data_IF_938930357169
#
_entry.id   IF_938930357169
#
_cell.length_a   1.000
_cell.length_b   1.000
_cell.length_c   1.000
_cell.angle_alpha   90.00
_cell.angle_beta   90.00
_cell.angle_gamma   90.00
#
_symmetry.space_group_name_H-M   'P 1'
#
loop_
_entity.id
_entity.type
_entity.pdbx_description
1 polymer ?
#
# COMPACT_ATOMS: atom_id res chain seq x y z
N UNK A 1 -12.77 4.22 -27.50
CA UNK A 1 -12.65 4.22 -26.17
C UNK A 1 -13.40 3.31 -25.45
N UNK A 2 -12.72 2.19 -24.61
CA UNK A 2 -13.35 0.77 -24.08
C UNK A 2 -14.64 1.09 -23.01
N UNK A 3 -15.92 0.58 -23.31
CA UNK A 3 -17.30 0.68 -22.15
C UNK A 3 -16.84 0.14 -20.97
N UNK A 4 -17.02 0.88 -19.97
CA UNK A 4 -17.02 0.16 -18.68
C UNK A 4 -17.74 -1.07 -18.19
N UNK A 5 -17.87 -1.81 -17.63
CA UNK A 5 -18.25 -3.04 -17.12
C UNK A 5 -18.40 -3.10 -16.06
N UNK A 6 -19.58 -3.65 -15.32
CA UNK A 6 -20.18 -3.28 -14.08
C UNK A 6 -20.41 -4.36 -13.98
N UNK A 7 -20.03 -5.13 -12.42
CA UNK A 7 -20.33 -6.65 -11.66
C UNK A 7 -20.80 -6.13 -10.57
N UNK A 8 -21.90 -6.81 -10.52
CA UNK A 8 -22.33 -6.72 -8.61
C UNK A 8 -21.24 -7.40 -7.50
N UNK A 9 -20.78 -6.57 -6.98
CA UNK A 9 -20.05 -7.21 -5.30
C UNK A 9 -20.73 -7.67 -4.76
N UNK A 10 -19.64 -8.95 -4.94
CA UNK A 10 -19.87 -10.87 -4.02
C UNK A 10 -20.00 -10.37 -2.75
N UNK A 11 -21.51 -10.90 -2.04
CA UNK A 11 -21.95 -10.79 -0.37
C UNK A 11 -22.75 -9.62 -0.39
N UNK A 12 -22.90 -8.80 -1.29
CA UNK A 12 -23.60 -7.07 -1.73
C UNK A 12 -24.48 -7.28 -2.93
N UNK A 13 -24.89 -8.21 -3.39
CA UNK A 13 -25.49 -8.33 -4.70
C UNK A 13 -27.01 -7.73 -4.86
N UNK A 14 -27.51 -6.69 -5.87
CA UNK A 14 -28.62 -6.32 -5.77
C UNK A 14 -28.49 -4.90 -4.74
N UNK A 15 -27.60 -4.65 -4.19
CA UNK A 15 -27.30 -3.74 -3.53
C UNK A 15 -26.33 -2.86 -4.45
N UNK A 16 -25.32 -3.30 -4.36
CA UNK A 16 -23.67 -2.43 -5.04
C UNK A 16 -23.19 -3.03 -6.23
N UNK A 17 -23.14 -3.10 -7.32
CA UNK A 17 -22.12 -2.78 -8.39
C UNK A 17 -20.29 -2.10 -8.53
N UNK A 18 -19.63 -2.94 -9.02
CA UNK A 18 -17.85 -1.89 -9.30
C UNK A 18 -18.24 -2.43 -10.51
N UNK A 19 -17.26 -1.37 -11.00
CA UNK A 19 -16.87 -1.64 -12.44
C UNK A 19 -15.19 -2.13 -12.55
N UNK A 20 -14.81 -2.47 -13.98
CA UNK A 20 -13.06 -2.20 -14.64
C UNK A 20 -12.58 -1.20 -13.89
N UNK A 21 -12.94 -0.21 -13.76
CA UNK A 21 -12.14 1.45 -14.13
C UNK A 21 -12.49 1.68 -12.20
N UNK A 22 -13.09 1.24 -11.47
CA UNK A 22 -12.53 1.17 -10.33
C UNK A 22 -13.95 1.71 -9.47
N UNK A 23 -14.72 2.40 -10.19
CA UNK A 23 -15.83 2.85 -9.46
C UNK A 23 -17.10 2.05 -8.87
N UNK A 24 -17.74 2.74 -7.81
CA UNK A 24 -18.77 1.53 -7.36
C UNK A 24 -19.82 1.97 -7.12
N UNK A 25 -20.87 2.06 -7.49
CA UNK A 25 -22.31 2.05 -7.42
C UNK A 25 -22.93 1.56 -6.52
N UNK A 26 -23.71 2.19 -5.65
CA UNK A 26 -25.19 1.50 -4.91
C UNK A 26 -26.64 2.11 -5.91
N UNK A 27 -27.21 0.24 -6.16
CA UNK A 27 -28.23 0.20 -6.98
C UNK A 27 -29.45 0.98 -6.57
N UNK A 28 -30.69 0.73 -7.05
CA UNK A 28 -31.90 1.16 -7.14
C UNK A 28 -32.14 0.40 -6.08
N UNK A 29 -32.92 0.78 -4.87
CA UNK A 29 -33.40 0.08 -4.12
C UNK A 29 -34.82 0.87 -3.53
N UNK A 30 -35.61 0.21 -2.40
CA UNK A 30 -36.58 0.45 -1.64
C UNK A 30 -35.91 1.28 -0.31
N UNK A 31 -36.51 2.78 0.02
CA UNK A 31 -36.07 3.40 1.16
C UNK A 31 -36.72 2.58 2.08
N UNK A 32 -35.99 2.79 3.63
CA UNK A 32 -36.94 2.13 4.56
C UNK A 32 -37.75 3.09 4.64
N UNK A 33 -39.18 2.14 5.06
CA UNK A 33 -40.54 2.59 4.93
C UNK A 33 -41.22 2.07 3.76
N UNK A 34 -40.74 2.03 2.75
CA UNK A 34 -41.56 0.98 1.33
C UNK A 34 -42.08 2.24 -0.05
N UNK A 35 -42.11 3.25 0.94
CA UNK A 35 -42.94 4.80 0.34
C UNK A 35 -42.27 5.10 -1.41
N UNK A 36 -40.61 5.14 -0.94
CA UNK A 36 -40.41 5.61 -2.31
C UNK A 36 -38.84 4.58 -2.47
N UNK A 37 -38.39 5.24 -3.82
CA UNK A 37 -37.03 4.36 -4.22
C UNK A 37 -35.97 5.70 -3.69
N UNK A 38 -35.03 5.03 -3.78
CA UNK A 38 -33.65 5.44 -3.82
C UNK A 38 -32.59 5.51 -4.72
N UNK A 39 -32.43 6.10 -5.65
CA UNK A 39 -32.11 5.82 -6.93
C UNK A 39 -30.64 5.87 -6.95
N UNK A 40 -30.12 4.86 -8.14
CA UNK A 40 -28.90 4.52 -8.14
C UNK A 40 -28.18 5.99 -7.72
N UNK A 41 -26.16 5.45 -7.86
CA UNK A 41 -25.72 6.71 -7.25
C UNK A 41 -24.20 5.86 -7.40
N UNK A 42 -23.12 6.62 -8.04
CA UNK A 42 -21.64 6.41 -7.67
C UNK A 42 -21.09 7.01 -6.74
N UNK A 43 -20.52 6.31 -5.82
CA UNK A 43 -20.19 6.24 -4.58
C UNK A 43 -19.42 7.27 -4.80
N UNK A 44 -18.78 7.97 -3.95
CA UNK A 44 -17.61 9.04 -3.60
C UNK A 44 -16.69 8.14 -2.87
N UNK A 45 -15.63 7.62 -3.13
CA UNK A 45 -14.36 6.97 -2.19
C UNK A 45 -13.77 7.85 -1.17
N UNK A 46 -13.47 7.03 -0.29
CA UNK A 46 -13.14 8.17 0.85
C UNK A 46 -11.43 7.58 0.51
N UNK A 47 -10.09 8.09 1.09
CA UNK A 47 -9.01 7.25 1.43
C UNK A 47 -8.69 6.85 2.70
N UNK A 48 -8.33 5.81 2.66
CA UNK A 48 -8.05 4.95 3.82
C UNK A 48 -6.28 5.77 4.75
N UNK A 49 -6.76 5.91 5.78
CA UNK A 49 -5.90 6.36 7.39
C UNK A 49 -4.49 5.48 6.62
N UNK A 50 -4.50 4.15 6.66
CA UNK A 50 -3.13 3.13 6.29
C UNK A 50 -3.65 3.27 4.79
N UNK A 51 -1.86 3.27 3.98
CA UNK A 51 -2.02 3.15 2.88
C UNK A 51 -2.41 4.26 1.80
N UNK A 52 -3.32 4.92 2.16
CA UNK A 52 -4.15 5.93 0.80
C UNK A 52 -4.90 5.16 0.02
N UNK A 53 -5.24 4.05 0.19
CA UNK A 53 -6.08 3.49 -0.78
C UNK A 53 -7.69 3.76 -0.63
N UNK A 54 -8.11 4.19 -1.67
CA UNK A 54 -9.59 4.47 -1.83
C UNK A 54 -10.68 3.00 -1.18
N UNK A 55 -11.48 3.53 -0.65
CA UNK A 55 -12.41 2.68 0.30
C UNK A 55 -13.80 3.70 0.22
N UNK A 56 -14.83 1.55 0.15
CA UNK A 56 -15.85 2.66 0.26
C UNK A 56 -16.73 1.78 1.19
N UNK A 57 -17.90 2.74 2.07
CA UNK A 57 -18.64 1.62 3.11
C UNK A 57 -19.79 1.59 2.25
N UNK A 58 -20.00 -0.24 2.49
CA UNK A 58 -21.21 -0.41 2.16
C UNK A 58 -21.98 -1.22 3.37
N UNK A 59 -23.39 -1.11 3.03
CA UNK A 59 -24.40 -1.21 3.73
C UNK A 59 -25.23 -2.77 3.42
N UNK A 60 -24.89 -3.68 3.96
CA UNK A 60 -26.13 -4.97 4.10
C UNK A 60 -26.52 -5.56 5.20
N UNK A 61 -28.12 -5.44 5.57
CA UNK A 61 -29.00 -5.72 6.49
C UNK A 61 -28.60 -5.04 7.81
N UNK A 62 -28.23 -3.64 7.30
CA UNK A 62 -27.80 -3.22 8.67
C UNK A 62 -26.43 -2.98 9.38
N UNK A 63 -25.79 -3.94 8.81
CA UNK A 63 -24.32 -3.83 8.87
C UNK A 63 -23.79 -2.89 8.15
N UNK A 64 -22.33 -2.33 8.58
CA UNK A 64 -21.75 -1.18 7.66
C UNK A 64 -20.15 -2.09 7.54
N UNK A 65 -19.79 -2.50 6.05
CA UNK A 65 -18.45 -2.87 5.79
C UNK A 65 -17.57 -1.72 5.29
N UNK A 66 -16.24 -1.49 5.88
CA UNK A 66 -15.82 -0.71 5.24
C UNK A 66 -14.71 -1.64 4.03
N UNK A 67 -14.44 -1.17 2.65
CA UNK A 67 -13.82 -2.28 2.28
C UNK A 67 -12.97 -0.99 1.11
N UNK A 68 -11.42 -1.69 0.54
CA UNK A 68 -10.96 -1.19 -0.57
C UNK A 68 -11.64 -1.68 -2.19
N UNK A 69 -11.25 -0.06 -2.58
CA UNK A 69 -11.95 -0.41 -4.05
C UNK A 69 -11.90 -1.59 -5.17
N UNK A 70 -10.47 -1.49 -5.09
CA UNK A 70 -9.77 -2.89 -5.47
C UNK A 70 -9.76 -3.97 -5.57
N UNK A 71 -10.25 -4.34 -3.83
CA UNK A 71 -11.03 -5.61 -3.19
C UNK A 71 -11.92 -6.32 -3.52
N UNK A 72 -12.65 -5.14 -4.37
CA UNK A 72 -14.24 -5.61 -4.53
C UNK A 72 -14.03 -5.39 -6.09
N UNK A 73 -13.46 -4.71 -7.10
CA UNK A 73 -12.67 -5.08 -8.40
C UNK A 73 -12.21 -6.58 -8.43
N UNK A 74 -11.45 -7.05 -7.53
CA UNK A 74 -10.67 -7.99 -7.64
C UNK A 74 -11.67 -9.20 -7.28
N UNK A 75 -12.24 -9.45 -6.20
CA UNK A 75 -13.57 -10.28 -6.33
C UNK A 75 -14.44 -10.32 -7.09
N UNK A 76 -15.19 -9.46 -7.70
CA UNK A 76 -15.75 -9.00 -9.01
C UNK A 76 -15.57 -9.65 -10.14
N UNK A 77 -14.25 -9.00 -10.52
CA UNK A 77 -13.97 -9.75 -11.79
C UNK A 77 -12.58 -10.78 -12.17
N UNK A 78 -11.48 -10.91 -11.12
CA UNK A 78 -10.93 -12.22 -11.29
C UNK A 78 -11.66 -13.38 -10.32
N UNK A 79 -12.56 -12.97 -9.08
CA UNK A 79 -12.88 -14.00 -8.23
C UNK A 79 -11.98 -14.43 -6.81
N UNK A 80 -12.53 -15.62 -6.90
CA UNK A 80 -11.64 -16.31 -5.25
C UNK A 80 -10.37 -16.04 -4.96
N UNK A 81 -10.04 -15.31 -4.54
CA UNK A 81 -8.34 -15.30 -4.55
C UNK A 81 -7.84 -16.18 -3.45
N UNK A 82 -6.79 -17.05 -3.95
CA UNK A 82 -5.79 -18.05 -3.70
C UNK A 82 -5.03 -17.44 -2.39
N UNK A 83 -5.37 -18.63 -0.88
CA UNK A 83 -4.54 -18.27 0.05
C UNK A 83 -3.23 -17.73 -0.08
N UNK A 84 -2.30 -16.66 0.71
CA UNK A 84 -1.30 -16.43 0.41
C UNK A 84 -1.19 -15.43 -0.74
N UNK A 85 -2.22 -14.48 -1.29
CA UNK A 85 -2.13 -13.97 -2.39
C UNK A 85 -2.72 -12.37 -1.66
N UNK A 86 -2.36 -11.48 -2.41
CA UNK A 86 -1.96 -9.77 -2.23
C UNK A 86 -2.66 -9.77 -3.55
N UNK A 87 -3.50 -8.16 -3.55
CA UNK A 87 -3.81 -7.49 -4.30
C UNK A 87 -3.19 -6.61 -4.81
N UNK A 88 -2.09 -6.53 -5.54
CA UNK A 88 -1.22 -5.65 -5.92
C UNK A 88 -1.26 -4.84 -6.99
N UNK A 89 -1.34 -3.48 -7.01
CA UNK A 89 -1.18 -3.00 -8.30
C UNK A 89 0.38 -2.71 -9.46
N UNK A 90 0.29 -3.23 -10.46
CA UNK A 90 1.37 -3.35 -11.57
C UNK A 90 1.80 -2.49 -11.79
N UNK A 91 1.34 -1.54 -11.84
CA UNK A 91 2.22 0.04 -12.09
C UNK A 91 2.59 0.81 -10.72
N UNK A 92 2.60 0.46 -9.79
CA UNK A 92 2.77 0.56 -8.12
C UNK A 92 1.66 1.97 -7.75
N UNK A 93 1.47 2.63 -8.90
CA UNK A 93 0.30 3.10 -8.61
C UNK A 93 -0.93 2.80 -8.21
N UNK A 94 -1.82 3.61 -7.09
CA UNK A 94 -3.02 3.22 -6.59
C UNK A 94 -4.24 3.21 -7.63
N UNK A 95 -4.46 3.88 -8.89
CA UNK A 95 -5.14 4.01 -10.02
C UNK A 95 -5.76 2.75 -9.58
N UNK A 96 -7.45 3.01 -9.72
CA UNK A 96 -8.15 1.54 -9.66
C UNK A 96 -8.45 1.08 -10.93
N UNK A 97 -8.20 0.53 -11.49
CA UNK A 97 -7.80 -0.02 -13.18
C UNK A 97 -8.17 -1.42 -13.45
N UNK A 98 -8.69 -2.18 -13.61
CA UNK A 98 -9.12 -3.65 -13.90
C UNK A 98 -7.30 -4.14 -13.94
N UNK A 99 -7.26 -3.66 -15.45
CA UNK A 99 -5.84 -3.83 -16.15
C UNK A 99 -4.39 -3.93 -15.63
N UNK A 100 -4.64 -3.02 -14.41
CA UNK A 100 -3.79 -2.30 -13.15
C UNK A 100 -3.93 -3.55 -11.83
N UNK A 101 -4.77 -4.52 -11.96
CA UNK A 101 -4.72 -5.48 -10.78
C UNK A 101 -3.79 -6.51 -10.89
N UNK A 102 -3.38 -7.20 -10.08
CA UNK A 102 -2.57 -8.71 -10.33
C UNK A 102 -2.89 -9.18 -9.05
N UNK A 103 -3.10 -10.27 -8.61
CA UNK A 103 -2.56 -11.06 -7.46
C UNK A 103 -1.30 -11.54 -7.75
N UNK A 104 -0.77 -11.12 -6.18
CA UNK A 104 0.79 -11.50 -6.11
C UNK A 104 1.21 -11.93 -5.29
N UNK A 105 2.19 -12.40 -4.36
CA UNK A 105 2.83 -13.04 -3.50
C UNK A 105 3.02 -11.62 -2.38
N UNK A 106 3.09 -11.55 -1.03
CA UNK A 106 3.73 -10.44 -0.24
C UNK A 106 4.96 -9.87 -0.34
N UNK A 107 6.15 -11.29 -0.68
CA UNK A 107 7.53 -11.17 -1.37
C UNK A 107 7.50 -10.00 -2.18
N UNK A 108 6.80 -10.30 -3.65
CA UNK A 108 6.76 -10.21 -4.47
C UNK A 108 6.54 -8.28 -4.67
N UNK A 109 5.37 -8.19 -4.17
CA UNK A 109 4.80 -6.62 -3.72
C UNK A 109 5.49 -6.05 -3.07
N UNK A 110 6.78 -6.53 -2.16
CA UNK A 110 7.93 -5.92 -1.53
C UNK A 110 9.08 -5.70 -2.69
N UNK A 111 9.13 -6.45 -3.09
CA UNK A 111 10.41 -6.55 -4.31
C UNK A 111 10.02 -5.58 -5.70
N UNK A 112 8.79 -5.21 -5.48
CA UNK A 112 8.09 -4.04 -6.43
C UNK A 112 9.00 -3.15 -5.92
N UNK A 113 8.24 -2.40 -4.40
CA UNK A 113 8.55 -1.45 -3.99
C UNK A 113 9.82 -1.12 -3.61
N UNK A 114 10.46 -2.13 -3.41
CA UNK A 114 12.37 -1.99 -3.63
C UNK A 114 13.10 -1.36 -4.87
N UNK A 115 12.34 -1.99 -6.04
CA UNK A 115 13.38 -1.89 -6.96
C UNK A 115 12.32 -0.10 -7.21
N UNK A 116 11.58 -0.10 -6.75
CA UNK A 116 10.98 1.20 -7.38
C UNK A 116 11.17 2.49 -6.48
N UNK A 117 12.40 2.04 -5.29
CA UNK A 117 12.98 3.04 -4.08
C UNK A 117 12.04 3.26 -2.92
N UNK A 118 10.64 2.59 -3.07
CA UNK A 118 9.49 3.19 -2.17
C UNK A 118 10.01 2.80 -0.81
N UNK A 119 10.72 2.27 -0.71
CA UNK A 119 11.01 1.16 0.66
C UNK A 119 12.36 2.27 1.02
N UNK A 120 12.28 3.47 1.97
CA UNK A 120 13.43 4.04 2.71
C UNK A 120 14.15 3.33 3.52
N UNK A 121 15.82 3.60 3.36
CA UNK A 121 16.58 2.80 3.69
C UNK A 121 17.75 4.16 3.97
N UNK A 122 18.47 3.49 5.31
CA UNK A 122 19.62 4.88 5.47
C UNK A 122 18.87 6.04 6.25
N UNK A 123 19.97 7.15 5.68
CA UNK A 123 19.42 8.19 6.51
C UNK A 123 17.78 8.84 6.20
N UNK A 124 17.08 8.26 4.57
CA UNK A 124 15.98 8.20 4.31
C UNK A 124 14.42 7.68 5.15
N UNK A 125 15.35 6.57 6.14
CA UNK A 125 14.66 5.60 6.93
C UNK A 125 14.20 6.34 7.95
N UNK A 126 12.78 6.56 8.76
CA UNK A 126 12.33 7.44 9.48
C UNK A 126 12.89 7.34 11.44
N UNK A 127 13.71 6.24 11.24
CA UNK A 127 14.05 5.52 12.23
C UNK A 127 15.37 5.27 12.43
N UNK A 128 16.00 6.63 11.90
CA UNK A 128 17.55 5.97 11.40
C UNK A 128 18.40 6.85 12.33
N UNK A 129 19.02 6.06 12.94
CA UNK A 129 20.56 6.56 14.21
C UNK A 129 21.44 7.74 13.62
N UNK A 130 21.61 7.64 12.83
CA UNK A 130 22.69 8.15 11.84
C UNK A 130 22.65 9.25 10.82
N UNK A 131 23.04 10.37 10.93
CA UNK A 131 23.17 11.73 9.54
C UNK A 131 23.86 11.70 9.24
N UNK A 132 24.18 12.37 7.83
CA UNK A 132 24.69 12.78 7.13
C UNK A 132 26.30 13.45 7.41
N UNK A 133 26.32 14.28 9.00
CA UNK A 133 26.88 15.03 9.49
C UNK A 133 27.46 13.90 9.80
N UNK A 134 26.46 13.12 10.86
CA UNK A 134 27.51 12.24 11.81
C UNK A 134 28.79 10.85 10.90
N UNK A 135 27.82 10.78 9.81
CA UNK A 135 28.54 10.13 9.12
C UNK A 135 29.85 10.48 8.68
N UNK A 136 29.63 11.72 8.21
CA UNK A 136 30.91 12.81 7.64
C UNK A 136 32.08 12.69 8.85
N UNK A 137 31.42 12.83 10.16
CA UNK A 137 32.32 13.48 11.57
C UNK A 137 33.18 11.73 11.89
N UNK A 138 32.25 10.65 11.26
CA UNK A 138 32.87 9.53 11.28
C UNK A 138 34.10 9.39 10.22
N UNK A 139 34.04 9.60 9.21
CA UNK A 139 35.28 9.24 8.06
C UNK A 139 36.23 10.10 8.21
N UNK A 140 35.75 11.70 8.77
CA UNK A 140 36.91 12.29 9.25
C UNK A 140 37.69 11.85 10.32
N UNK A 141 37.07 10.98 11.77
CA UNK A 141 37.87 10.55 12.26
C UNK A 141 38.42 9.34 12.46
N UNK A 142 38.07 8.56 11.58
CA UNK A 142 38.66 7.17 11.03
C UNK A 142 40.43 7.37 10.54
N UNK A 143 41.15 6.92 11.38
CA UNK A 143 42.47 7.01 11.64
C UNK A 143 43.30 5.76 10.91
N UNK A 144 42.28 4.61 10.03
CA UNK A 144 42.57 3.58 9.30
C UNK A 144 43.42 1.92 10.04
N UNK A 145 43.15 2.25 11.30
CA UNK A 145 43.98 2.13 12.10
C UNK A 145 42.80 0.66 12.68
N UNK A 146 43.53 -0.80 13.29
CA UNK A 146 42.89 -1.50 13.76
C UNK A 146 42.12 -1.33 15.48
N UNK A 147 40.93 -1.48 15.82
CA UNK A 147 40.36 -1.37 16.75
C UNK A 147 39.11 0.00 16.82
N UNK A 148 39.80 0.84 15.87
CA UNK A 148 39.04 2.15 15.89
C UNK A 148 37.72 1.95 15.35
N UNK A 149 37.38 1.22 14.79
CA UNK A 149 35.94 1.10 14.63
C UNK A 149 35.16 0.68 15.56
N UNK A 150 35.73 -0.14 16.77
CA UNK A 150 34.80 -0.34 17.78
C UNK A 150 34.82 1.01 19.02
N UNK A 151 35.97 2.04 18.98
CA UNK A 151 35.90 3.00 19.68
C UNK A 151 34.63 3.66 19.07
N UNK A 152 34.59 4.49 18.14
CA UNK A 152 33.97 4.92 17.22
C UNK A 152 32.54 4.36 17.35
N UNK A 153 32.28 3.09 17.42
CA UNK A 153 31.36 2.60 17.42
C UNK A 153 30.60 3.09 18.72
N UNK A 154 31.04 2.67 19.78
CA UNK A 154 30.58 2.75 21.21
C UNK A 154 30.50 4.66 21.19
N UNK A 155 31.30 5.34 21.08
CA UNK A 155 31.05 6.90 20.93
C UNK A 155 30.17 7.21 20.19
N UNK A 156 29.35 6.73 18.77
CA UNK A 156 28.43 7.18 17.59
C UNK A 156 27.42 6.18 18.64
N UNK A 157 27.31 5.58 19.17
CA UNK A 157 26.16 4.75 19.80
C UNK A 157 25.68 3.89 18.82
N UNK A 158 26.86 3.02 17.73
CA UNK A 158 26.10 2.52 16.81
C UNK A 158 27.55 0.96 16.68
N UNK A 159 26.96 -0.03 16.05
CA UNK A 159 28.01 -0.74 15.72
C UNK A 159 29.15 -0.60 14.70
N UNK A 160 29.69 -1.42 15.41
CA UNK A 160 31.60 -1.28 14.72
C UNK A 160 31.05 -1.76 12.83
N UNK A 161 29.74 -2.80 12.81
CA UNK A 161 29.62 -2.71 11.17
C UNK A 161 29.13 -1.44 11.07
N UNK A 162 28.38 -0.55 11.57
CA UNK A 162 27.56 0.27 11.10
C UNK A 162 28.85 1.72 10.31
N UNK A 163 30.07 1.27 11.51
CA UNK A 163 31.32 2.64 11.05
C UNK A 163 32.09 2.26 9.44
N UNK A 164 32.26 0.49 10.03
CA UNK A 164 32.81 0.49 8.65
C UNK A 164 32.08 0.48 7.17
N UNK A 165 30.36 0.62 7.34
CA UNK A 165 30.02 0.56 6.15
C UNK A 165 29.95 2.34 5.79
N UNK A 166 29.80 2.77 6.80
CA UNK A 166 30.07 4.72 6.79
C UNK A 166 31.03 5.06 6.03
N UNK A 167 32.53 4.31 6.41
CA UNK A 167 33.79 4.62 6.12
C UNK A 167 34.16 4.20 4.70
N UNK A 168 33.29 2.93 4.49
CA UNK A 168 33.52 2.40 2.84
C UNK A 168 32.80 2.79 2.21
N UNK A 169 31.83 3.91 2.56
CA UNK A 169 30.92 5.11 1.08
C UNK A 169 29.93 3.92 1.12
N UNK A 170 29.42 2.51 1.62
CA UNK A 170 28.64 1.40 1.92
C UNK A 170 27.33 2.03 2.57
N UNK A 171 27.33 2.99 3.26
CA UNK A 171 26.28 3.08 4.39
C UNK A 171 25.47 3.75 3.20
N UNK A 172 24.06 3.50 3.11
CA UNK A 172 22.67 4.50 2.28
C UNK A 172 22.33 5.15 3.15
#
# INVERSE_FOLDING_TARGET
MRKEIWKDVPGFEGLYAVSDLGHVKSLERGARGGAMLVPERILKPAKATRGGYDVVQLHNHGRRTLRTVHSLMAAAFIGARPPGLDICHRNDDRINDLDNLRDDIRAGNIADAMRNGRTPKGVAHWNAKMTLEKADEIRAAYAGKRGTMAELGDDFGVTASTIHRVVRGAWK
#
